data_IF_137406532421
#
_entry.id   IF_137406532421
#
_cell.length_a   1.000
_cell.length_b   1.000
_cell.length_c   1.000
_cell.angle_alpha   90.00
_cell.angle_beta   90.00
_cell.angle_gamma   90.00
#
_symmetry.space_group_name_H-M   'P 1'
#
loop_
_entity.id
_entity.type
_entity.pdbx_description
1 polymer ?
#
# COMPACT_ATOMS: atom_id res chain seq x y z
N UNK A 1 19.53 10.39 25.04
CA UNK A 1 20.45 11.51 24.26
C UNK A 1 21.81 10.94 24.20
N UNK A 2 22.11 9.81 24.49
CA UNK A 2 23.53 9.75 24.34
C UNK A 2 24.17 8.70 23.35
N UNK A 3 23.21 7.97 22.82
CA UNK A 3 23.77 7.08 21.43
C UNK A 3 23.88 7.69 20.19
N UNK A 4 22.95 8.68 19.64
CA UNK A 4 23.15 9.33 18.63
C UNK A 4 24.05 10.41 18.59
N UNK A 5 24.77 11.10 19.50
CA UNK A 5 26.37 11.75 19.45
C UNK A 5 27.25 10.69 19.02
N UNK A 6 26.99 9.68 19.07
CA UNK A 6 28.34 8.83 18.83
C UNK A 6 28.22 8.41 17.61
N UNK A 7 27.25 8.18 16.66
CA UNK A 7 27.32 7.94 15.12
C UNK A 7 27.66 9.11 14.26
N UNK A 8 27.52 10.38 14.69
CA UNK A 8 28.10 11.37 14.07
C UNK A 8 29.49 12.28 14.49
N UNK A 9 30.10 11.20 15.44
CA UNK A 9 31.48 11.91 15.79
C UNK A 9 32.40 11.01 15.42
N UNK A 10 32.22 10.00 15.20
CA UNK A 10 32.92 8.74 14.36
C UNK A 10 33.77 9.11 13.13
N UNK A 11 33.55 9.76 12.74
CA UNK A 11 33.76 10.27 10.71
C UNK A 11 35.05 11.29 10.94
N UNK A 12 35.33 12.19 11.75
CA UNK A 12 36.09 13.27 11.95
C UNK A 12 37.32 13.00 12.45
N UNK A 13 38.24 11.73 12.10
CA UNK A 13 39.78 11.82 13.03
C UNK A 13 40.29 10.55 11.37
N UNK A 14 41.56 11.45 10.95
CA UNK A 14 42.13 10.68 10.17
C UNK A 14 42.41 10.74 8.58
N UNK A 15 43.02 12.00 7.71
CA UNK A 15 43.04 11.62 6.36
C UNK A 15 44.18 10.70 5.98
N UNK A 16 43.69 10.02 5.04
CA UNK A 16 44.51 10.10 3.84
C UNK A 16 43.41 9.73 2.38
N UNK A 17 43.18 10.19 1.36
CA UNK A 17 42.73 9.97 0.48
C UNK A 17 42.46 8.29 -0.22
N UNK A 18 41.65 7.94 0.67
CA UNK A 18 41.05 6.80 -0.31
C UNK A 18 39.58 6.64 -0.77
N UNK A 19 38.74 7.11 -1.91
CA UNK A 19 37.49 7.70 -2.12
C UNK A 19 36.99 6.60 -1.32
N UNK A 20 36.12 6.67 -0.09
CA UNK A 20 35.41 6.31 0.96
C UNK A 20 34.45 5.92 -0.11
N UNK A 21 34.11 4.49 -0.26
CA UNK A 21 32.92 4.10 -0.73
C UNK A 21 31.57 4.61 -0.10
N UNK A 22 30.29 5.71 -0.24
CA UNK A 22 29.85 5.79 0.85
C UNK A 22 28.81 4.42 0.88
N UNK A 23 28.80 3.92 2.04
CA UNK A 23 28.38 2.97 3.01
C UNK A 23 27.25 3.52 2.66
N UNK A 24 26.05 2.89 1.67
CA UNK A 24 24.45 3.07 1.40
C UNK A 24 23.99 2.88 2.54
N UNK A 25 23.63 3.86 3.56
CA UNK A 25 22.85 4.39 4.66
C UNK A 25 21.63 3.63 4.12
N UNK A 26 21.39 2.32 4.85
CA UNK A 26 19.83 1.31 4.48
C UNK A 26 19.09 2.43 5.50
N UNK A 27 17.97 3.56 4.28
CA UNK A 27 17.26 4.27 5.37
C UNK A 27 16.40 3.41 6.21
N UNK A 28 16.45 1.59 6.20
CA UNK A 28 15.98 1.30 7.50
C UNK A 28 16.22 1.07 8.46
N UNK A 29 16.94 1.82 8.69
CA UNK A 29 18.07 1.31 9.77
C UNK A 29 17.54 2.54 10.60
N UNK A 30 17.66 3.83 9.80
CA UNK A 30 17.81 5.15 10.43
C UNK A 30 16.21 5.28 10.75
N UNK A 31 15.13 5.12 10.10
CA UNK A 31 13.62 4.51 10.65
C UNK A 31 13.29 4.34 12.14
N UNK A 32 14.43 2.96 12.40
CA UNK A 32 14.04 2.87 14.13
C UNK A 32 14.25 3.08 15.05
N UNK A 33 14.97 5.00 15.08
CA UNK A 33 14.98 5.45 15.78
C UNK A 33 13.66 5.95 16.18
N UNK A 34 13.24 6.70 14.68
CA UNK A 34 12.21 7.35 14.94
C UNK A 34 10.59 6.69 15.04
N UNK A 35 10.84 5.54 14.77
CA UNK A 35 9.65 4.48 15.38
C UNK A 35 9.79 4.52 16.74
N UNK A 36 11.28 4.03 17.03
CA UNK A 36 11.22 4.10 18.87
C UNK A 36 10.38 5.26 19.96
N UNK A 37 11.02 6.13 19.15
CA UNK A 37 10.07 7.65 19.37
C UNK A 37 8.51 7.44 19.76
N UNK A 38 8.38 7.15 18.29
CA UNK A 38 6.73 7.04 18.12
C UNK A 38 6.35 6.26 19.13
N UNK A 39 6.57 4.99 19.44
CA UNK A 39 6.48 4.02 20.02
C UNK A 39 6.06 4.33 21.64
N UNK A 40 6.89 5.15 22.26
CA UNK A 40 7.34 5.56 23.62
C UNK A 40 6.12 6.92 23.83
N UNK A 41 5.65 7.39 22.85
CA UNK A 41 4.40 8.48 23.19
C UNK A 41 4.94 9.80 23.70
N UNK A 42 6.33 10.21 24.14
CA UNK A 42 6.55 11.69 25.25
C UNK A 42 7.21 11.69 24.66
N UNK A 43 7.39 11.65 23.66
CA UNK A 43 8.57 12.35 22.61
C UNK A 43 8.12 14.26 22.86
N UNK A 44 9.73 15.05 22.73
CA UNK A 44 9.57 16.39 22.96
C UNK A 44 9.62 16.70 21.48
N UNK A 45 8.73 17.57 21.09
CA UNK A 45 7.94 17.26 19.91
C UNK A 45 9.30 18.41 18.99
N UNK A 46 9.94 19.11 19.33
CA UNK A 46 10.83 19.82 18.84
C UNK A 46 12.20 18.81 18.48
N UNK A 47 12.55 18.01 19.24
CA UNK A 47 13.50 17.40 19.45
C UNK A 47 12.88 16.02 18.10
N UNK A 48 11.84 15.70 18.12
CA UNK A 48 11.41 14.73 16.82
C UNK A 48 11.12 15.49 15.48
N UNK A 49 10.49 16.36 15.82
CA UNK A 49 10.74 17.33 14.47
C UNK A 49 11.85 17.09 13.47
N UNK A 50 12.97 17.44 14.59
CA UNK A 50 14.80 17.42 14.12
C UNK A 50 15.01 16.29 13.52
N UNK A 51 14.61 14.96 13.94
CA UNK A 51 15.15 13.84 13.70
C UNK A 51 14.39 13.34 12.04
N UNK A 52 12.67 13.88 12.01
CA UNK A 52 12.06 13.39 11.06
C UNK A 52 12.47 14.48 10.04
N UNK A 53 13.01 15.86 9.91
CA UNK A 53 13.97 16.45 9.05
C UNK A 53 15.70 16.34 8.82
N UNK A 54 16.11 15.54 9.75
CA UNK A 54 17.53 15.34 9.57
C UNK A 54 17.49 13.89 8.27
N UNK A 55 16.41 12.97 8.62
CA UNK A 55 15.93 11.93 8.10
C UNK A 55 15.28 12.24 6.37
N UNK A 56 14.79 13.08 6.15
CA UNK A 56 14.82 14.07 5.42
C UNK A 56 15.20 14.48 4.23
N UNK A 57 16.45 15.46 4.92
CA UNK A 57 17.36 15.68 4.47
C UNK A 57 18.79 13.96 3.92
N UNK A 58 18.67 13.62 4.64
CA UNK A 58 19.46 12.47 4.31
C UNK A 58 18.96 11.49 3.24
N UNK A 59 17.99 11.26 2.90
CA UNK A 59 17.50 10.69 1.57
C UNK A 59 16.33 11.72 1.06
N UNK A 60 16.78 12.82 0.65
CA UNK A 60 15.71 13.94 -0.17
C UNK A 60 15.88 13.54 -1.47
N UNK A 61 16.85 12.37 -1.83
CA UNK A 61 16.96 11.89 -3.42
C UNK A 61 16.09 10.43 -3.68
N UNK A 62 15.67 9.90 -2.36
CA UNK A 62 15.08 8.57 -2.39
C UNK A 62 13.62 8.69 -2.08
N UNK A 63 12.66 9.00 -2.95
CA UNK A 63 11.49 8.55 -2.84
C UNK A 63 11.01 7.64 -2.28
N UNK A 64 11.42 6.56 -2.55
CA UNK A 64 11.01 4.85 -1.61
C UNK A 64 11.19 5.26 0.26
N UNK A 65 12.42 5.63 0.30
CA UNK A 65 13.08 6.34 1.75
C UNK A 65 11.63 7.14 2.42
N UNK A 66 11.62 8.25 1.78
CA UNK A 66 10.52 9.06 2.41
C UNK A 66 9.17 8.82 2.53
N UNK A 67 8.81 8.10 1.00
CA UNK A 67 7.21 7.46 1.51
C UNK A 67 7.22 6.21 2.93
N UNK A 68 8.53 5.58 2.95
CA UNK A 68 8.54 4.77 4.22
C UNK A 68 8.67 5.19 5.90
N UNK A 69 8.95 6.88 5.86
CA UNK A 69 8.81 7.40 6.68
C UNK A 69 7.30 8.22 6.53
N UNK A 70 6.89 8.70 5.99
CA UNK A 70 5.25 9.07 5.63
C UNK A 70 4.27 8.00 5.99
N UNK A 71 4.62 6.55 5.69
CA UNK A 71 3.90 5.21 6.13
C UNK A 71 4.12 5.15 7.88
N UNK A 72 5.31 4.83 8.20
CA UNK A 72 5.54 5.20 9.52
C UNK A 72 4.74 6.00 10.71
N UNK A 73 5.14 7.66 9.60
CA UNK A 73 4.38 8.59 10.30
C UNK A 73 2.72 8.28 10.55
N UNK A 74 1.81 7.80 9.26
CA UNK A 74 0.78 7.49 9.49
C UNK A 74 0.10 6.35 10.03
N UNK A 75 0.81 5.38 10.13
CA UNK A 75 0.72 4.15 11.14
C UNK A 75 0.22 5.01 12.38
N UNK A 76 1.36 5.45 12.92
CA UNK A 76 1.23 6.04 14.20
C UNK A 76 0.41 7.44 14.46
N UNK A 77 -0.52 7.61 13.82
CA UNK A 77 -1.63 8.65 13.81
C UNK A 77 -1.21 9.65 13.54
N UNK A 78 0.56 10.29 13.02
CA UNK A 78 0.82 11.76 12.57
C UNK A 78 0.61 12.05 10.91
N UNK A 79 -0.78 12.29 10.94
CA UNK A 79 -1.22 12.43 9.88
C UNK A 79 -0.41 13.41 8.94
N UNK A 80 -0.63 14.63 9.79
CA UNK A 80 -0.13 15.65 9.29
C UNK A 80 1.40 15.81 8.87
N UNK A 81 2.17 15.20 9.58
CA UNK A 81 3.47 14.99 9.03
C UNK A 81 3.46 14.21 7.55
N UNK A 82 2.81 13.26 8.19
CA UNK A 82 2.71 11.70 6.51
C UNK A 82 2.18 12.74 5.80
N UNK A 83 1.55 13.42 5.44
CA UNK A 83 0.61 14.32 5.06
C UNK A 83 2.39 15.37 4.34
N UNK A 84 2.33 16.00 5.06
CA UNK A 84 3.54 17.09 4.49
C UNK A 84 4.88 16.09 3.71
N UNK A 85 5.14 14.84 4.36
CA UNK A 85 6.20 13.96 3.82
C UNK A 85 5.41 13.81 2.23
N UNK A 86 4.51 13.02 2.20
CA UNK A 86 3.90 12.61 1.23
C UNK A 86 3.32 14.11 -0.27
N UNK A 87 3.01 15.19 0.23
CA UNK A 87 3.66 16.34 -0.55
C UNK A 87 4.62 16.65 -1.16
N UNK A 88 5.72 16.60 0.43
CA UNK A 88 6.82 17.36 -0.74
C UNK A 88 7.81 16.22 -1.73
N UNK A 89 7.59 14.95 -1.49
CA UNK A 89 7.59 13.95 -2.54
C UNK A 89 6.97 13.87 -3.81
N UNK A 90 5.39 13.96 -3.77
CA UNK A 90 4.52 14.22 -4.74
C UNK A 90 5.46 15.79 -5.75
N UNK A 91 5.42 16.65 -4.99
CA UNK A 91 6.02 18.03 -5.68
C UNK A 91 7.21 17.73 -6.29
N UNK A 92 8.47 16.84 -5.77
CA UNK A 92 10.01 16.45 -6.16
C UNK A 92 9.46 15.50 -7.38
N UNK A 93 9.00 14.41 -7.31
CA UNK A 93 8.91 13.20 -8.23
C UNK A 93 7.28 12.87 -8.43
N UNK A 94 6.85 13.47 -9.16
CA UNK A 94 5.57 13.62 -9.83
C UNK A 94 5.16 12.58 -10.11
N UNK A 95 5.99 11.47 -10.97
CA UNK A 95 5.66 10.30 -11.49
C UNK A 95 5.56 9.07 -10.21
N UNK A 96 5.87 9.54 -8.77
CA UNK A 96 6.39 8.21 -8.10
C UNK A 96 4.89 8.34 -7.48
N UNK A 97 4.36 7.36 -7.89
CA UNK A 97 2.75 6.43 -7.10
C UNK A 97 2.84 6.10 -6.08
N UNK A 98 3.85 5.71 -5.63
CA UNK A 98 3.37 5.39 -3.84
C UNK A 98 3.48 6.51 -3.16
N UNK A 99 3.75 7.42 -3.66
CA UNK A 99 3.79 8.85 -2.53
C UNK A 99 2.22 9.09 -3.00
N UNK A 100 1.22 9.24 -3.91
CA UNK A 100 0.15 9.34 -3.74
C UNK A 100 -0.53 8.28 -3.29
N UNK A 101 -0.21 6.47 -3.09
CA UNK A 101 -1.11 5.77 -2.54
C UNK A 101 -0.84 6.26 -0.85
N UNK A 102 0.47 6.77 -0.50
CA UNK A 102 0.93 7.29 1.13
C UNK A 102 -0.81 8.28 0.87
N UNK A 103 -0.77 9.53 0.61
CA UNK A 103 -1.97 9.82 0.84
C UNK A 103 -3.40 9.54 1.13
N UNK A 104 -3.46 8.81 -0.59
CA UNK A 104 -4.90 8.16 -0.16
C UNK A 104 -5.07 7.02 1.51
N UNK A 105 -3.86 6.67 1.35
CA UNK A 105 -3.93 5.75 2.70
C UNK A 105 -4.14 6.35 3.91
N UNK A 106 -3.82 7.37 3.91
CA UNK A 106 -3.93 8.71 5.37
C UNK A 106 -4.76 8.68 4.81
N UNK A 107 -5.77 9.05 3.90
CA UNK A 107 -7.19 9.37 4.25
C UNK A 107 -8.45 8.85 4.39
N UNK A 108 -8.16 7.09 4.10
CA UNK A 108 -8.40 6.25 4.31
C UNK A 108 -8.26 5.32 5.92
N UNK A 109 -7.40 5.79 6.44
CA UNK A 109 -7.16 5.59 7.83
C UNK A 109 -7.87 6.58 8.50
N UNK A 110 -8.37 7.75 7.80
CA UNK A 110 -9.62 8.77 8.85
C UNK A 110 -10.46 8.50 8.22
N UNK A 111 -10.81 7.44 7.42
CA UNK A 111 -12.57 7.29 7.19
C UNK A 111 -13.03 7.78 6.49
N UNK A 112 -11.97 8.30 5.56
CA UNK A 112 -12.51 9.55 3.84
C UNK A 112 -12.19 8.74 2.96
N UNK A 113 -13.03 8.12 2.74
CA UNK A 113 -13.25 7.24 1.21
C UNK A 113 -12.94 7.83 0.13
N UNK A 114 -13.71 9.10 -0.13
CA UNK A 114 -13.96 10.08 -1.06
C UNK A 114 -12.12 10.32 -1.61
N UNK A 115 -11.84 10.66 -0.44
CA UNK A 115 -10.41 11.44 -1.10
C UNK A 115 -9.74 10.30 -0.96
N UNK A 116 -9.63 9.76 -0.15
CA UNK A 116 -8.95 8.39 -0.46
C UNK A 116 -8.83 7.67 -2.09
N UNK A 117 -9.96 7.61 -2.34
CA UNK A 117 -10.16 7.29 -3.92
C UNK A 117 -9.32 8.33 -4.94
N UNK A 118 -9.76 10.00 -4.80
CA UNK A 118 -9.13 10.89 -5.45
C UNK A 118 -7.45 10.47 -5.91
N UNK A 119 -6.99 10.26 -4.89
CA UNK A 119 -5.53 10.17 -4.69
C UNK A 119 -5.09 8.79 -5.15
N UNK A 120 -5.52 7.87 -4.97
CA UNK A 120 -5.67 6.27 -5.90
C UNK A 120 -5.50 6.99 -7.02
N UNK A 121 -6.81 7.43 -7.57
CA UNK A 121 -6.76 7.97 -8.93
C UNK A 121 -5.66 8.39 -9.53
N UNK A 122 -5.69 9.60 -8.61
CA UNK A 122 -4.63 10.67 -9.16
C UNK A 122 -3.04 9.31 -9.42
N UNK A 123 -2.86 7.87 -8.46
CA UNK A 123 -1.59 7.48 -8.97
C UNK A 123 -1.81 6.88 -10.63
N UNK A 124 -2.85 6.04 -10.26
CA UNK A 124 -3.45 5.93 -11.81
C UNK A 124 -3.16 6.65 -12.88
N UNK A 125 -3.16 7.84 -12.88
CA UNK A 125 -2.40 8.94 -13.67
C UNK A 125 -1.27 8.96 -14.19
N UNK A 126 -0.51 9.22 -12.87
CA UNK A 126 0.62 9.77 -12.67
C UNK A 126 2.22 8.58 -12.76
N UNK A 127 1.06 7.68 -12.41
CA UNK A 127 2.14 6.33 -12.24
C UNK A 127 0.91 5.25 -12.93
N UNK A 128 0.82 5.01 -14.01
CA UNK A 128 -0.19 4.35 -14.73
C UNK A 128 0.04 2.30 -14.53
N UNK A 129 1.33 2.28 -14.16
CA UNK A 129 2.11 1.57 -14.27
C UNK A 129 2.38 0.57 -12.70
N UNK A 130 1.38 1.58 -11.72
CA UNK A 130 1.69 0.89 -10.47
C UNK A 130 0.28 0.13 -10.33
N UNK A 131 0.32 -1.17 -10.11
CA UNK A 131 -0.73 -1.85 -9.64
C UNK A 131 -1.69 -1.58 -8.14
N UNK A 132 -0.74 -0.75 -7.67
CA UNK A 132 -1.72 -0.70 -6.04
C UNK A 132 -2.42 0.48 -6.26
N UNK A 133 -2.04 1.56 -7.32
CA UNK A 133 -3.23 2.32 -7.49
C UNK A 133 -4.40 1.46 -7.64
N UNK A 134 -4.57 0.68 -8.92
CA UNK A 134 -5.66 -0.04 -9.09
C UNK A 134 -6.42 -0.67 -8.03
N UNK A 135 -5.44 -1.52 -7.19
CA UNK A 135 -6.11 -2.29 -5.80
C UNK A 135 -6.71 -1.61 -5.08
N UNK A 136 -6.01 -0.35 -4.41
CA UNK A 136 -6.46 0.44 -3.19
C UNK A 136 -7.47 1.07 -4.03
N UNK A 137 -7.48 1.54 -5.08
CA UNK A 137 -8.90 2.36 -5.92
C UNK A 137 -10.39 1.20 -5.70
N UNK A 138 -10.00 -0.07 -6.38
CA UNK A 138 -11.16 -0.78 -5.97
C UNK A 138 -11.32 -1.49 -4.68
N UNK A 139 -10.33 -1.76 -3.90
CA UNK A 139 -11.02 -1.70 -2.46
C UNK A 139 -11.76 -0.67 -2.25
N UNK A 140 -11.84 0.89 -2.41
CA UNK A 140 -12.37 1.82 -1.46
C UNK A 140 -13.65 1.61 -2.37
N UNK A 141 -14.02 0.87 -3.66
CA UNK A 141 -15.19 0.97 -4.10
C UNK A 141 -15.89 0.04 -4.37
N UNK A 142 -15.86 -1.05 -3.83
CA UNK A 142 -15.80 -2.32 -3.75
C UNK A 142 -17.59 -2.23 -2.86
N UNK A 143 -17.72 -2.09 -1.93
CA UNK A 143 -19.27 -1.84 -1.35
C UNK A 143 -19.80 -0.91 -1.70
N UNK A 144 -19.32 0.23 -2.95
CA UNK A 144 -20.08 1.20 -2.76
C UNK A 144 -20.83 1.30 -4.65
N UNK A 145 -19.62 1.09 -5.52
CA UNK A 145 -19.77 0.66 -6.65
C UNK A 145 -18.52 -0.22 -7.21
N UNK A 146 -19.07 -1.47 -7.10
CA UNK A 146 -18.62 -2.77 -7.48
C UNK A 146 -18.24 -2.77 -8.89
N UNK A 147 -19.11 -1.94 -9.80
CA UNK A 147 -18.75 -1.66 -11.37
C UNK A 147 -17.86 -1.48 -11.77
N UNK A 148 -17.51 -0.11 -10.89
CA UNK A 148 -16.19 1.02 -10.78
C UNK A 148 -14.62 0.26 -10.25
N UNK A 149 -15.03 -0.59 -9.28
CA UNK A 149 -14.27 -1.34 -8.42
C UNK A 149 -13.60 -2.37 -9.74
N UNK A 150 -14.48 -3.00 -10.29
CA UNK A 150 -14.49 -4.28 -11.08
C UNK A 150 -13.53 -3.66 -12.78
N UNK A 151 -13.76 -2.29 -13.11
CA UNK A 151 -13.32 -1.70 -14.10
C UNK A 151 -11.84 -1.22 -13.77
N UNK A 152 -11.47 -0.86 -12.71
CA UNK A 152 -9.87 -0.15 -12.06
C UNK A 152 -9.49 -1.43 -12.10
N UNK A 153 -9.64 -3.08 -11.64
CA UNK A 153 -9.20 -4.01 -11.54
C UNK A 153 -9.02 -4.95 -13.43
N UNK A 154 -9.97 -4.33 -14.20
CA UNK A 154 -9.52 -4.93 -15.16
C UNK A 154 -8.64 -3.84 -16.24
N UNK A 155 -8.44 -2.46 -16.10
CA UNK A 155 -6.94 -1.70 -16.32
C UNK A 155 -6.03 -2.31 -15.96
N UNK A 156 -6.00 -2.67 -14.86
CA UNK A 156 -4.85 -3.32 -14.28
C UNK A 156 -4.22 -4.32 -14.76
N UNK A 157 -5.07 -5.30 -15.47
CA UNK A 157 -5.03 -6.42 -16.21
C UNK A 157 -4.48 -5.69 -17.70
N UNK A 158 -4.89 -4.72 -17.96
CA UNK A 158 -4.13 -4.38 -19.36
C UNK A 158 -2.34 -4.29 -19.07
N UNK A 159 -2.11 -3.68 -17.54
CA UNK A 159 -0.73 -3.33 -17.62
C UNK A 159 -0.07 -4.66 -16.71
N UNK A 160 -0.74 -5.37 -16.29
CA UNK A 160 -0.20 -6.55 -15.74
C UNK A 160 -1.08 -7.68 -15.66
N UNK A 161 -1.33 -8.46 -17.26
CA UNK A 161 -1.99 -9.50 -17.21
C UNK A 161 -2.00 -11.41 -16.46
N UNK A 162 -1.10 -10.99 -15.83
CA UNK A 162 -0.81 -12.14 -14.49
C UNK A 162 -1.60 -11.67 -13.62
N UNK A 163 -1.84 -10.70 -13.15
CA UNK A 163 -2.41 -10.52 -12.08
C UNK A 163 -3.79 -11.35 -11.76
N UNK A 164 -3.86 -11.73 -10.80
CA UNK A 164 -5.37 -12.21 -10.55
C UNK A 164 -6.46 -11.76 -9.91
N UNK A 165 -6.83 -11.15 -11.31
CA UNK A 165 -8.53 -9.96 -11.09
C UNK A 165 -9.90 -10.42 -10.62
N UNK A 166 -9.64 -11.65 -10.98
CA UNK A 166 -11.02 -12.50 -10.71
C UNK A 166 -11.72 -12.57 -9.69
N UNK A 167 -10.05 -13.32 -8.80
CA UNK A 167 -10.40 -13.40 -7.47
C UNK A 167 -10.95 -11.91 -6.57
N UNK A 168 -10.48 -11.43 -6.62
CA UNK A 168 -10.75 -9.22 -6.45
C UNK A 168 -12.00 -9.36 -6.45
N UNK A 169 -12.31 -9.15 -7.82
CA UNK A 169 -13.58 -8.50 -8.81
C UNK A 169 -14.65 -10.00 -8.39
N UNK A 170 -14.54 -10.74 -8.25
CA UNK A 170 -15.33 -12.07 -7.46
C UNK A 170 -15.72 -11.45 -6.06
N UNK A 171 -15.01 -11.25 -5.18
CA UNK A 171 -15.06 -10.98 -4.06
C UNK A 171 -15.77 -9.44 -3.91
N UNK A 172 -15.25 -8.59 -4.47
CA UNK A 172 -16.14 -7.20 -4.42
C UNK A 172 -17.27 -7.15 -4.43
N UNK A 173 -17.66 -8.26 -5.97
CA UNK A 173 -19.58 -8.07 -6.44
C UNK A 173 -20.04 -9.33 -5.07
N UNK A 174 -19.36 -10.61 -4.38
CA UNK A 174 -20.13 -11.69 -3.40
C UNK A 174 -20.53 -10.32 -1.93
N UNK A 175 -19.01 -9.47 -2.41
CA UNK A 175 -19.57 -8.55 -1.12
C UNK A 175 -20.53 -7.55 -1.03
N UNK A 176 -20.79 -7.13 -2.03
CA UNK A 176 -21.97 -6.52 -2.48
C UNK A 176 -22.81 -6.70 -3.04
N UNK A 177 -22.94 -8.83 -2.65
CA UNK A 177 -24.47 -8.96 -2.59
C UNK A 177 -24.73 -9.79 -4.20
N UNK A 178 -24.16 -9.01 -5.29
CA UNK A 178 -24.38 -9.31 -6.45
C UNK A 178 -23.62 -10.64 -7.03
N UNK A 179 -24.26 -11.99 -6.66
CA UNK A 179 -24.02 -13.55 -6.85
C UNK A 179 -23.80 -14.13 -8.39
N UNK A 180 -24.22 -12.85 -9.07
CA UNK A 180 -24.53 -13.77 -10.66
C UNK A 180 -23.09 -13.17 -11.28
N UNK A 181 -23.05 -11.55 -11.11
CA UNK A 181 -21.54 -10.95 -11.43
C UNK A 181 -19.91 -11.96 -10.56
N UNK A 182 -20.46 -12.03 -9.38
CA UNK A 182 -19.50 -12.67 -8.36
C UNK A 182 -18.86 -13.46 -9.18
N UNK A 183 -19.45 -14.87 -9.61
CA UNK A 183 -19.73 -16.19 -10.39
C UNK A 183 -19.60 -15.50 -11.81
N UNK A 184 -19.61 -14.65 -12.21
CA UNK A 184 -19.11 -14.11 -14.11
C UNK A 184 -17.42 -14.45 -13.15
N UNK A 185 -16.91 -13.69 -12.66
CA UNK A 185 -15.52 -13.42 -12.08
C UNK A 185 -14.79 -15.06 -11.71
N UNK A 186 -15.45 -15.25 -10.42
CA UNK A 186 -14.64 -16.20 -10.11
C UNK A 186 -15.09 -17.55 -11.13
N UNK A 187 -15.92 -17.85 -11.82
CA UNK A 187 -15.91 -19.36 -12.54
C UNK A 187 -14.62 -19.06 -13.75
N UNK A 188 -13.76 -17.68 -14.09
CA UNK A 188 -12.66 -17.79 -14.84
C UNK A 188 -11.28 -17.96 -14.07
N UNK A 189 -11.36 -17.56 -12.74
CA UNK A 189 -10.46 -17.95 -11.97
C UNK A 189 -10.12 -19.29 -12.13
N UNK A 190 -8.82 -19.76 -11.89
CA UNK A 190 -7.92 -21.01 -11.71
C UNK A 190 -8.30 -21.62 -10.09
N UNK A 191 -9.59 -22.67 -9.63
CA UNK A 191 -9.81 -22.74 -8.51
C UNK A 191 -8.61 -23.11 -7.04
N UNK A 192 -7.72 -23.93 -8.00
CA UNK A 192 -6.41 -23.93 -7.16
C UNK A 192 -5.57 -23.26 -7.02
N UNK A 193 -5.65 -21.89 -7.39
CA UNK A 193 -4.99 -20.56 -7.10
C UNK A 193 -5.45 -19.64 -6.45
N UNK A 194 -6.59 -19.98 -5.91
CA UNK A 194 -7.37 -18.99 -4.94
C UNK A 194 -7.33 -19.44 -3.58
N UNK A 195 -7.10 -18.43 -3.00
CA UNK A 195 -7.32 -18.77 -1.41
C UNK A 195 -8.47 -19.10 -0.79
N UNK A 196 -8.45 -20.02 0.54
CA UNK A 196 -9.27 -20.80 0.69
C UNK A 196 -10.94 -19.92 1.16
N UNK A 197 -10.53 -19.18 1.67
CA UNK A 197 -11.97 -17.99 2.30
C UNK A 197 -12.71 -17.60 0.75
N UNK A 198 -11.55 -17.47 -0.57
CA UNK A 198 -11.95 -16.99 -1.73
C UNK A 198 -12.55 -18.76 -2.49
N UNK A 199 -12.86 -19.60 -2.04
CA UNK A 199 -12.99 -20.84 -2.98
C UNK A 199 -14.48 -20.99 -2.43
N UNK A 200 -14.47 -21.04 -0.83
CA UNK A 200 -15.62 -20.61 -0.43
C UNK A 200 -16.20 -19.84 -0.89
N UNK A 201 -15.95 -18.60 -1.09
CA UNK A 201 -16.97 -17.92 -1.71
C UNK A 201 -17.66 -17.99 -2.93
N UNK A 202 -16.57 -18.77 -4.09
CA UNK A 202 -16.75 -19.10 -4.77
C UNK A 202 -18.39 -20.87 -4.95
N UNK A 203 -17.77 -21.34 -4.10
CA UNK A 203 -18.66 -22.46 -3.88
C UNK A 203 -19.86 -21.93 -3.15
N UNK A 204 -20.25 -21.26 -2.13
CA UNK A 204 -21.28 -20.33 -2.00
C UNK A 204 -22.17 -19.93 -3.47
N UNK A 205 -21.46 -18.90 -3.69
CA UNK A 205 -21.91 -18.30 -5.23
C UNK A 205 -22.00 -19.03 -6.31
N UNK A 206 -21.77 -20.27 -6.53
CA UNK A 206 -22.08 -21.49 -7.32
C UNK A 206 -23.03 -21.81 -7.03
N UNK A 207 -23.63 -22.21 -5.84
CA UNK A 207 -24.95 -22.45 -5.10
C UNK A 207 -25.88 -21.53 -5.18
N UNK A 208 -25.81 -20.24 -5.27
CA UNK A 208 -26.57 -19.30 -5.08
C UNK A 208 -26.97 -19.36 -6.39
N UNK A 209 -26.60 -19.12 -7.91
CA UNK A 209 -26.67 -19.28 -9.08
C UNK A 209 -26.87 -20.26 -9.40
N UNK A 210 -27.39 -21.29 -8.75
CA UNK A 210 -27.91 -22.67 -9.21
C UNK A 210 -26.89 -23.80 -9.54
N UNK A 211 -25.61 -23.67 -10.17
CA UNK A 211 -24.52 -24.62 -10.21
C UNK A 211 -24.50 -25.84 -8.99
N UNK A 212 -25.14 -26.20 -8.68
CA UNK A 212 -25.23 -27.06 -7.28
C UNK A 212 -23.55 -28.17 -7.51
N UNK A 213 -23.65 -28.85 -8.78
CA UNK A 213 -22.30 -29.71 -8.95
C UNK A 213 -20.82 -29.33 -8.99
N UNK A 214 -20.82 -27.69 -9.94
CA UNK A 214 -19.59 -27.70 -9.24
C UNK A 214 -19.61 -26.83 -8.18
N UNK A 215 -20.70 -26.16 -7.21
CA UNK A 215 -20.38 -25.96 -6.02
C UNK A 215 -19.69 -27.13 -4.68
N UNK A 216 -20.45 -28.28 -5.17
CA UNK A 216 -19.85 -29.51 -4.46
C UNK A 216 -18.52 -29.78 -4.69
N UNK A 217 -18.38 -29.91 -5.96
CA UNK A 217 -16.54 -30.19 -6.73
C UNK A 217 -16.05 -29.25 -5.89
N UNK A 218 -16.46 -27.78 -6.07
CA UNK A 218 -15.45 -26.60 -5.27
C UNK A 218 -14.74 -26.68 -3.92
N UNK A 219 -16.18 -27.75 -2.82
CA UNK A 219 -16.03 -27.52 -1.80
C UNK A 219 -15.62 -28.85 -1.43
N UNK A 220 -15.43 -30.20 -2.14
CA UNK A 220 -14.55 -31.58 -1.98
C UNK A 220 -13.28 -30.90 -2.22
N UNK A 221 -12.35 -30.13 -3.18
CA UNK A 221 -11.40 -29.11 -3.82
C UNK A 221 -10.83 -28.73 -2.29
N UNK A 222 -11.42 -27.91 -1.89
CA UNK A 222 -11.12 -27.25 -0.67
C UNK A 222 -10.97 -28.15 0.82
N UNK A 223 -10.63 -29.13 0.90
CA UNK A 223 -11.17 -29.97 2.33
C UNK A 223 -9.58 -31.41 2.13
N UNK A 224 -8.79 -30.89 0.86
CA UNK A 224 -7.81 -31.52 0.44
C UNK A 224 -6.71 -30.68 1.09
#
# INVERSE_FOLDING_TARGET
>A
MKAIKYLVAGLLVMGLATPAMAQDVNYKDMLKPIETTLKAGNADPKAFAKEIKEYQKEFKKDPKALVALGNLLAMNKNYDQANAVADAVIAKFKNYGDAYILKGDIYAMQDNGGEAATWYGQCMTMDPKNPQGYISYSNVYRKIDPQASAEALNKLREINPNYPIEAEAGHNFFSAGNYEKAYEYFSKAKPNTLEEYTQYEYAFTAYIVGKKEESLSLCESGIQ
#
